data_IF_958393640280
#
_entry.id   IF_958393640280
#
_cell.length_a   1.000
_cell.length_b   1.000
_cell.length_c   1.000
_cell.angle_alpha   90.00
_cell.angle_beta   90.00
_cell.angle_gamma   90.00
#
_symmetry.space_group_name_H-M   'P 1'
#
loop_
_entity.id
_entity.type
_entity.pdbx_description
1 polymer ?
#
# COMPACT_ATOMS: atom_id res chain seq x y z
N UNK A 1 23.69 6.20 1.54
CA UNK A 1 22.06 6.07 0.90
C UNK A 1 21.86 4.95 1.25
N UNK A 2 20.80 5.32 2.00
CA UNK A 2 19.69 3.56 2.98
C UNK A 2 20.03 2.78 1.50
N UNK A 3 19.95 1.34 2.07
CA UNK A 3 19.19 0.42 0.91
C UNK A 3 17.69 0.43 0.97
N UNK A 4 16.95 0.82 -0.77
CA UNK A 4 15.66 0.85 -0.43
C UNK A 4 15.48 -0.51 -0.10
N UNK A 5 13.95 -0.85 0.71
CA UNK A 5 13.64 -1.71 1.30
C UNK A 5 11.91 -2.22 0.45
N UNK A 6 11.62 -3.08 -0.20
CA UNK A 6 10.51 -3.64 -0.56
C UNK A 6 9.61 -4.41 0.42
N UNK A 7 8.41 -4.16 0.10
CA UNK A 7 7.30 -4.75 1.19
C UNK A 7 6.15 -5.06 0.48
N UNK A 8 5.71 -6.47 0.52
CA UNK A 8 4.38 -6.85 -0.06
C UNK A 8 3.48 -7.37 0.66
N UNK A 9 2.10 -6.51 0.18
CA UNK A 9 0.99 -6.48 1.01
C UNK A 9 0.00 -7.83 0.82
N UNK A 10 -0.84 -8.15 1.08
CA UNK A 10 -1.76 -8.96 0.62
C UNK A 10 -3.38 -8.12 1.72
N UNK A 11 -4.36 -8.37 0.42
CA UNK A 11 -5.78 -7.76 0.92
C UNK A 11 -6.29 -8.98 1.04
N UNK A 12 -7.28 -9.34 1.97
CA UNK A 12 -7.94 -10.57 2.15
C UNK A 12 -9.35 -10.27 2.07
N UNK A 13 -10.19 -8.62 2.26
CA UNK A 13 -11.53 -8.66 2.20
C UNK A 13 -11.86 -9.44 0.84
N UNK A 14 -13.45 -9.71 1.68
CA UNK A 14 -13.78 -10.49 1.16
C UNK A 14 -15.76 -9.51 0.25
N UNK A 15 -15.62 -8.65 0.31
CA UNK A 15 -16.75 -7.90 0.52
C UNK A 15 -16.13 -6.11 -0.23
N UNK A 16 -16.71 -6.25 -1.22
CA UNK A 16 -17.05 -4.72 -1.90
C UNK A 16 -17.60 -3.67 -1.03
N UNK A 17 -16.45 -2.33 -1.49
CA UNK A 17 -16.82 -1.06 -0.49
C UNK A 17 -16.68 -1.57 0.62
N UNK A 18 -15.95 -2.44 1.35
CA UNK A 18 -15.27 -2.80 2.59
C UNK A 18 -13.66 -2.38 2.79
N UNK A 19 -13.14 -1.62 3.16
CA UNK A 19 -12.15 -1.28 3.72
C UNK A 19 -11.34 -2.51 5.16
N UNK A 20 -9.86 -3.05 4.58
CA UNK A 20 -9.72 -4.17 5.50
C UNK A 20 -8.35 -3.80 5.35
N UNK A 21 -7.07 -3.81 6.45
CA UNK A 21 -6.10 -3.41 6.81
C UNK A 21 -5.49 -4.34 6.13
N UNK A 22 -4.33 -4.35 5.40
CA UNK A 22 -3.51 -5.19 4.17
C UNK A 22 -2.36 -5.86 5.29
N UNK A 23 -2.11 -6.84 4.71
CA UNK A 23 -0.92 -7.66 5.76
C UNK A 23 -0.01 -8.17 4.95
N UNK A 24 1.10 -7.20 5.68
CA UNK A 24 2.48 -7.79 5.01
C UNK A 24 3.16 -8.98 4.88
N UNK A 25 3.42 -9.37 4.05
CA UNK A 25 3.88 -10.76 4.09
C UNK A 25 4.76 -11.18 4.11
N UNK A 26 5.51 -10.71 4.53
CA UNK A 26 6.70 -11.30 5.19
C UNK A 26 7.05 -11.15 6.72
N UNK A 27 6.31 -9.96 7.22
CA UNK A 27 6.29 -9.93 8.97
C UNK A 27 4.96 -10.43 9.42
N UNK A 28 3.75 -10.36 8.58
CA UNK A 28 2.50 -10.74 9.04
C UNK A 28 1.73 -9.84 9.89
N UNK A 29 1.85 -8.61 9.55
CA UNK A 29 1.86 -7.39 10.49
C UNK A 29 1.06 -6.80 9.46
N UNK A 30 0.12 -5.82 9.96
CA UNK A 30 -1.13 -4.85 9.53
C UNK A 30 -0.36 -3.43 9.63
N UNK A 31 -0.13 -3.45 10.39
CA UNK A 31 1.00 -2.10 11.02
C UNK A 31 2.54 -2.57 11.05
N UNK A 32 3.00 -0.95 10.07
CA UNK A 32 4.52 -1.45 10.31
C UNK A 32 4.81 0.16 11.57
N UNK A 33 6.02 -0.59 12.47
CA UNK A 33 6.05 0.75 12.79
C UNK A 33 8.10 1.30 12.30
N UNK A 34 7.68 2.81 12.21
CA UNK A 34 9.04 3.47 11.31
C UNK A 34 9.66 4.62 12.71
N UNK A 35 10.98 4.08 13.26
CA UNK A 35 11.26 4.40 14.04
C UNK A 35 12.33 5.58 13.32
N UNK A 36 12.36 5.91 12.28
CA UNK A 36 13.07 7.25 11.26
C UNK A 36 12.43 7.29 10.01
N UNK A 37 12.88 8.18 9.54
CA UNK A 37 12.09 9.13 8.59
C UNK A 37 11.99 8.19 7.57
N UNK A 38 11.14 8.15 6.51
CA UNK A 38 11.27 7.14 5.40
C UNK A 38 10.33 8.02 3.87
N UNK A 39 10.63 7.31 2.87
CA UNK A 39 9.61 8.42 1.88
C UNK A 39 9.30 6.69 1.10
N UNK A 40 7.59 6.69 0.77
CA UNK A 40 7.36 5.39 -0.32
C UNK A 40 7.59 6.17 -1.58
N UNK A 41 8.43 5.65 -2.05
CA UNK A 41 9.14 6.29 -3.57
C UNK A 41 7.95 5.18 -4.48
N UNK A 42 7.46 4.25 -4.71
CA UNK A 42 6.47 3.84 -5.30
C UNK A 42 5.19 2.70 -4.79
N UNK A 43 4.50 2.36 -5.74
CA UNK A 43 3.42 1.27 -5.49
C UNK A 43 3.38 0.59 -6.89
N UNK A 44 3.20 -0.63 -6.54
CA UNK A 44 2.69 -1.54 -7.76
C UNK A 44 1.88 -2.90 -7.66
N UNK A 45 0.94 -3.24 -8.25
CA UNK A 45 0.49 -4.56 -8.48
C UNK A 45 1.30 -5.46 -8.62
N UNK A 46 1.72 -6.31 -7.20
CA UNK A 46 1.56 -8.08 -7.65
C UNK A 46 1.45 -9.49 -7.69
N UNK A 47 0.11 -8.50 -7.67
CA UNK A 47 -1.37 -9.78 -8.21
C UNK A 47 -2.38 -8.98 -8.57
N UNK A 48 -2.12 -8.54 -10.39
CA UNK A 48 -3.02 -7.87 -10.54
C UNK A 48 -4.17 -8.40 -10.87
N UNK A 49 -5.75 -7.53 -10.53
CA UNK A 49 -6.64 -7.58 -11.05
C UNK A 49 -7.19 -8.11 -12.52
N UNK A 50 -7.71 -9.09 -13.02
CA UNK A 50 -7.74 -9.40 -14.31
C UNK A 50 -9.09 -9.28 -14.98
N UNK A 51 -10.37 -9.03 -14.00
CA UNK A 51 -11.69 -9.07 -14.38
C UNK A 51 -12.58 -8.08 -14.35
N UNK A 52 -11.44 -6.69 -14.87
CA UNK A 52 -11.78 -5.30 -14.44
C UNK A 52 -12.35 -4.74 -12.69
N UNK A 53 -11.76 -5.83 -11.69
CA UNK A 53 -12.10 -5.36 -10.77
C UNK A 53 -11.01 -4.06 -10.37
N UNK A 54 -11.51 -3.22 -9.64
CA UNK A 54 -10.68 -2.45 -9.33
C UNK A 54 -10.54 -2.28 -7.69
N UNK A 55 -9.45 -1.88 -7.06
CA UNK A 55 -9.03 -1.46 -5.92
C UNK A 55 -8.49 -0.71 -5.88
N UNK A 56 -8.78 0.12 -4.55
CA UNK A 56 -8.10 0.93 -3.78
C UNK A 56 -7.20 0.94 -2.29
N UNK A 57 -6.22 1.69 -2.61
CA UNK A 57 -5.61 1.40 -1.10
C UNK A 57 -4.76 2.51 -0.74
N UNK A 58 -5.32 3.11 0.43
CA UNK A 58 -5.43 4.23 1.27
C UNK A 58 -4.36 4.34 2.31
N UNK A 59 -3.34 5.10 2.23
CA UNK A 59 -2.16 5.09 3.33
C UNK A 59 -2.80 5.75 4.51
N UNK A 60 -2.47 4.89 5.78
CA UNK A 60 -2.42 5.61 7.11
C UNK A 60 -1.41 5.96 8.07
N UNK A 61 -1.16 6.64 8.58
CA UNK A 61 -0.17 7.32 9.56
C UNK A 61 -1.21 7.33 11.16
N UNK A 62 -0.17 6.49 11.45
CA UNK A 62 -1.12 6.27 13.01
C UNK A 62 -2.03 6.38 13.28
N UNK A 63 -2.69 5.12 12.08
CA UNK A 63 -4.18 5.24 12.26
C UNK A 63 -5.20 6.41 11.23
N UNK A 64 -4.60 7.33 11.10
CA UNK A 64 -5.30 8.66 10.15
C UNK A 64 -5.11 8.66 8.73
N UNK A 65 -5.94 8.17 8.12
CA UNK A 65 -6.23 8.68 6.43
C UNK A 65 -4.94 9.72 5.88
N UNK A 66 -3.89 9.50 5.46
CA UNK A 66 -3.17 10.62 4.88
C UNK A 66 -3.42 11.12 3.27
N UNK A 67 -4.28 11.25 3.45
CA UNK A 67 -4.83 11.75 1.98
C UNK A 67 -4.24 11.06 0.27
N UNK A 68 -3.23 9.94 1.15
CA UNK A 68 -2.44 9.02 -0.23
C UNK A 68 -3.68 8.88 -0.69
N UNK A 69 -3.86 7.84 -1.63
CA UNK A 69 -4.91 6.69 -2.58
C UNK A 69 -3.98 6.27 -3.63
N UNK A 70 -3.81 4.68 -3.60
CA UNK A 70 -3.28 3.95 -4.85
C UNK A 70 -4.68 3.30 -5.66
N UNK A 71 -4.18 3.19 -6.93
CA UNK A 71 -5.46 3.22 -7.98
C UNK A 71 -4.52 1.72 -8.36
N UNK A 72 -5.32 0.53 -8.50
CA UNK A 72 -5.09 -0.94 -9.09
C UNK A 72 -4.56 -0.46 -10.42
N UNK A 73 -5.39 0.34 -10.78
CA UNK A 73 -5.63 0.01 -12.21
C UNK A 73 -4.51 1.12 -13.13
N UNK A 74 -3.95 2.37 -11.92
CA UNK A 74 -2.96 2.84 -12.73
C UNK A 74 -1.31 2.42 -11.88
N UNK A 75 -2.04 1.06 -11.05
CA UNK A 75 -0.71 0.70 -10.48
C UNK A 75 -0.46 -0.37 -10.83
N UNK A 76 -0.93 -1.07 -11.93
CA UNK A 76 -0.59 -2.40 -13.13
C UNK A 76 0.95 -1.91 -13.86
N UNK A 77 1.67 -2.75 -13.24
CA UNK A 77 3.05 -2.93 -13.62
C UNK A 77 2.66 -3.64 -15.32
N UNK A 78 1.90 -3.64 -16.17
CA UNK A 78 1.74 -4.32 -17.55
C UNK A 78 0.61 -3.02 -18.07
N UNK A 79 0.38 -2.26 -17.57
CA UNK A 79 -0.32 -0.99 -18.14
C UNK A 79 0.60 0.55 -18.79
N UNK A 80 0.57 0.36 -20.14
CA UNK A 80 1.65 1.38 -20.25
C UNK A 80 1.46 3.08 -20.31
N UNK A 81 0.69 3.40 -18.93
CA UNK A 81 0.19 4.42 -18.68
C UNK A 81 -0.09 4.17 -17.15
N UNK A 82 1.26 2.97 -16.23
CA UNK A 82 1.39 3.12 -15.26
C UNK A 82 1.83 4.70 -14.76
N UNK A 83 1.00 5.30 -13.51
CA UNK A 83 1.41 6.24 -12.41
C UNK A 83 2.48 6.13 -11.41
N UNK A 84 3.84 6.48 -11.45
CA UNK A 84 4.19 6.34 -10.11
C UNK A 84 3.71 7.27 -9.41
N UNK A 85 3.14 6.96 -7.96
CA UNK A 85 3.18 8.02 -7.19
C UNK A 85 3.73 8.99 -6.70
N UNK A 86 4.93 8.77 -6.85
CA UNK A 86 6.23 9.96 -6.29
C UNK A 86 6.42 9.80 -4.89
N UNK A 87 7.51 10.94 -4.68
CA UNK A 87 7.84 10.60 -3.39
C UNK A 87 7.06 10.85 -2.07
N UNK A 88 6.56 9.96 -1.16
CA UNK A 88 5.41 10.51 -0.31
C UNK A 88 6.54 10.34 1.10
N UNK A 89 6.76 11.50 1.38
CA UNK A 89 7.45 11.50 2.87
C UNK A 89 7.00 11.49 4.08
N UNK A 90 7.59 10.51 4.75
CA UNK A 90 6.75 10.22 6.19
C UNK A 90 7.83 10.72 7.49
N UNK A 91 7.75 11.82 7.80
CA UNK A 91 8.78 12.39 9.22
C UNK A 91 8.15 11.86 10.24
N UNK A 92 8.95 11.17 10.69
CA UNK A 92 8.86 10.36 12.33
C UNK A 92 9.20 11.56 13.38
N UNK A 93 10.30 12.58 12.84
CA UNK A 93 10.53 13.69 13.55
C UNK A 93 10.46 13.86 15.07
N UNK A 94 11.44 13.00 15.12
CA UNK A 94 11.70 12.20 16.69
C UNK A 94 10.54 11.99 17.45
N UNK A 95 9.22 11.69 16.89
CA UNK A 95 8.17 11.29 17.89
C UNK A 95 8.66 10.18 18.61
N UNK A 96 8.40 10.44 20.49
CA UNK A 96 8.42 8.70 20.74
C UNK A 96 7.87 7.64 20.61
N UNK A 97 8.15 6.68 20.48
CA UNK A 97 7.54 5.77 19.42
C UNK A 97 7.50 5.65 18.13
N UNK A 98 8.18 6.74 17.44
CA UNK A 98 7.78 6.70 15.96
C UNK A 98 6.66 7.03 15.31
N UNK A 99 6.19 6.20 14.09
CA UNK A 99 5.22 6.71 13.16
C UNK A 99 4.72 4.86 12.83
N UNK A 100 3.46 4.72 12.78
CA UNK A 100 2.86 3.47 12.73
C UNK A 100 2.41 4.04 11.17
N UNK A 101 2.32 2.84 10.36
CA UNK A 101 2.46 2.67 9.26
C UNK A 101 1.09 1.70 8.73
N UNK A 102 0.13 2.28 8.07
CA UNK A 102 -0.72 0.28 7.90
C UNK A 102 -1.78 1.07 6.20
N UNK A 103 -2.08 0.43 5.86
CA UNK A 103 -2.72 0.26 4.49
C UNK A 103 -4.09 -0.65 4.42
N UNK A 104 -4.57 0.66 4.06
CA UNK A 104 -6.36 0.05 4.11
C UNK A 104 -6.68 -0.08 2.74
N UNK A 105 -7.20 -0.99 2.42
CA UNK A 105 -7.61 -1.82 1.06
C UNK A 105 -8.82 -2.14 0.46
N UNK A 106 -9.71 -1.83 -0.31
CA UNK A 106 -10.92 -2.24 -0.68
C UNK A 106 -10.79 -2.19 -1.68
N UNK A 107 -11.76 -3.56 -2.38
CA UNK A 107 -12.48 -3.62 -3.56
C UNK A 107 -13.60 -2.50 -4.08
N UNK A 108 -13.49 -1.75 -5.52
CA UNK A 108 -14.30 -0.83 -5.15
C UNK A 108 -15.50 -1.12 -6.34
N UNK A 109 -14.68 -2.28 -7.55
CA UNK A 109 -15.13 -2.40 -8.60
C UNK A 109 -15.47 -3.72 -8.29
N UNK A 110 -16.59 -4.69 -8.69
CA UNK A 110 -17.07 -6.02 -8.87
C UNK A 110 -16.12 -6.68 -9.68
N UNK A 111 -16.21 -6.01 -11.27
CA UNK A 111 -15.58 -7.12 -12.23
C UNK A 111 -16.27 -8.37 -12.35
N UNK A 112 -15.03 -8.94 -13.01
CA UNK A 112 -15.30 -10.70 -12.72
C UNK A 112 -15.60 -11.45 -11.70
N UNK A 113 -15.86 -10.72 -10.40
CA UNK A 113 -16.21 -11.09 -8.99
C UNK A 113 -14.93 -10.59 -8.13
N UNK A 114 -14.47 -11.52 -7.10
CA UNK A 114 -13.76 -11.09 -6.17
C UNK A 114 -12.13 -12.05 -6.45
N UNK A 115 -11.73 -11.19 -6.70
CA UNK A 115 -9.93 -11.79 -7.03
C UNK A 115 -9.04 -11.48 -5.75
N UNK A 116 -8.07 -12.09 -5.43
CA UNK A 116 -7.01 -11.48 -4.41
C UNK A 116 -6.26 -10.49 -5.24
N UNK A 117 -5.99 -9.42 -4.44
CA UNK A 117 -5.22 -8.52 -5.02
C UNK A 117 -3.86 -8.09 -3.41
N UNK A 118 -3.05 -8.16 -4.29
CA UNK A 118 -1.54 -7.83 -3.71
C UNK A 118 -0.64 -6.81 -3.99
N UNK A 119 -0.05 -6.01 -3.29
CA UNK A 119 1.02 -5.14 -4.13
C UNK A 119 2.10 -4.69 -3.33
N UNK A 120 3.12 -4.44 -4.16
CA UNK A 120 4.49 -3.68 -3.40
C UNK A 120 4.43 -2.05 -2.99
N UNK A 121 4.85 -1.95 -2.32
CA UNK A 121 5.54 -0.82 -1.54
C UNK A 121 6.90 -0.75 -1.68
N UNK A 122 7.76 0.54 -2.24
CA UNK A 122 8.85 0.26 -1.99
C UNK A 122 9.04 1.93 -1.06
N UNK A 123 10.53 1.59 -0.43
CA UNK A 123 10.64 2.62 0.68
C UNK A 123 12.24 3.43 -0.06
N UNK A 124 12.48 4.15 0.67
CA UNK A 124 13.69 4.55 0.17
C UNK A 124 14.37 4.17 1.91
N UNK A 125 14.08 3.91 2.75
CA UNK A 125 15.07 3.44 3.98
C UNK A 125 14.32 2.43 4.51
N UNK A 126 14.57 1.70 5.39
CA UNK A 126 14.94 0.58 6.50
C UNK A 126 13.59 1.30 7.36
N UNK A 127 12.89 0.35 8.33
CA UNK A 127 11.58 0.90 9.20
C UNK A 127 12.63 0.93 10.53
#
# INVERSE_FOLDING_TARGET
MAVPLMRKYNHVSTTVGTYALSTDAITGLTVQQLNRDNVILDMVSSIQPTGNELYEVRVLVNGLEAGVTFFSSSSDPGSSGRVVPGPIPIVVGGSAGGKQLAYNTAQTATGGGQAAYSFVLKYANLF
#
